data_IF_205307092403
#
_entry.id   IF_205307092403
#
_cell.length_a   1.000
_cell.length_b   1.000
_cell.length_c   1.000
_cell.angle_alpha   90.00
_cell.angle_beta   90.00
_cell.angle_gamma   90.00
#
_symmetry.space_group_name_H-M   'P 1'
#
loop_
_entity.id
_entity.type
_entity.pdbx_description
1 polymer ?
#
# COMPACT_ATOMS: atom_id res chain seq x y z
N UNK A 1 2.79 6.86 -22.37
CA UNK A 1 1.92 7.76 -21.36
C UNK A 1 1.98 9.10 -21.61
N UNK A 2 1.09 9.77 -21.53
CA UNK A 2 1.67 11.61 -21.66
C UNK A 2 1.91 12.05 -19.85
N UNK A 3 3.10 12.58 -20.22
CA UNK A 3 3.85 13.25 -19.03
C UNK A 3 2.47 14.08 -18.05
N UNK A 4 1.91 14.90 -19.40
CA UNK A 4 0.78 15.40 -18.31
C UNK A 4 -0.14 14.92 -17.40
N UNK A 5 -1.00 13.85 -17.68
CA UNK A 5 -1.59 13.54 -17.28
C UNK A 5 -1.34 12.49 -15.86
N UNK A 6 -0.57 12.37 -15.82
CA UNK A 6 0.40 11.56 -14.53
C UNK A 6 0.39 12.85 -13.24
N UNK A 7 0.53 14.30 -13.81
CA UNK A 7 1.10 15.60 -12.33
C UNK A 7 -0.05 15.16 -12.05
N UNK A 8 -1.37 15.56 -12.75
CA UNK A 8 -2.71 16.18 -12.55
C UNK A 8 -3.30 14.99 -11.61
N UNK A 9 -2.89 13.55 -11.84
CA UNK A 9 -3.36 12.67 -11.24
C UNK A 9 -2.57 12.46 -9.81
N UNK A 10 -1.65 12.33 -9.47
CA UNK A 10 -1.10 12.68 -8.41
C UNK A 10 -1.58 13.78 -7.84
N UNK A 11 -1.51 15.18 -7.90
CA UNK A 11 -2.33 15.87 -7.36
C UNK A 11 -3.50 15.52 -6.67
N UNK A 12 -4.66 14.99 -7.88
CA UNK A 12 -5.70 14.86 -7.33
C UNK A 12 -5.39 13.82 -5.98
N UNK A 13 -4.48 12.93 -6.38
CA UNK A 13 -4.71 11.77 -4.77
C UNK A 13 -3.80 12.15 -3.85
N UNK A 14 -3.35 12.83 -3.67
CA UNK A 14 -2.42 13.79 -3.14
C UNK A 14 -3.68 15.00 -1.56
N UNK A 15 -4.68 15.42 -2.92
CA UNK A 15 -5.57 16.04 -2.22
C UNK A 15 -6.65 15.08 -1.36
N UNK A 16 -7.01 14.04 -2.24
CA UNK A 16 -7.79 12.81 -1.82
C UNK A 16 -7.22 12.18 -0.48
N UNK A 17 -6.07 11.66 -0.14
CA UNK A 17 -5.35 11.10 0.78
C UNK A 17 -5.30 11.89 2.11
N UNK A 18 -4.79 13.53 1.98
CA UNK A 18 -4.79 14.33 2.96
C UNK A 18 -6.24 14.67 3.86
N UNK A 19 -7.76 14.50 2.70
CA UNK A 19 -8.89 14.42 2.70
C UNK A 19 -9.07 13.55 3.77
N UNK A 20 -8.94 12.03 3.24
CA UNK A 20 -9.16 11.21 4.09
C UNK A 20 -8.69 11.01 5.08
N UNK A 21 -7.09 10.82 5.26
CA UNK A 21 -6.28 11.16 6.33
C UNK A 21 -7.15 12.22 7.34
N UNK A 22 -7.45 13.78 7.26
CA UNK A 22 -8.61 14.47 8.24
C UNK A 22 -9.74 14.40 8.41
N UNK A 23 -10.31 13.17 7.54
CA UNK A 23 -11.57 12.69 8.14
C UNK A 23 -11.85 11.56 9.23
N UNK A 24 -10.55 10.99 9.14
CA UNK A 24 -10.37 9.56 10.26
C UNK A 24 -10.72 8.19 9.16
N UNK A 25 -10.22 8.51 7.97
CA UNK A 25 -10.58 7.49 6.71
C UNK A 25 -9.44 7.28 6.43
N UNK A 26 -8.76 6.28 7.56
CA UNK A 26 -6.88 5.63 7.56
C UNK A 26 -6.84 5.04 6.53
N UNK A 27 -8.12 3.49 5.98
CA UNK A 27 -8.13 2.67 5.20
C UNK A 27 -8.16 3.47 4.11
N UNK A 28 -8.76 4.43 3.50
CA UNK A 28 -9.22 5.15 2.34
C UNK A 28 -8.04 5.94 1.79
N UNK A 29 -7.12 6.63 3.07
CA UNK A 29 -6.29 7.32 2.66
C UNK A 29 -4.99 6.64 2.43
N UNK A 30 -4.60 5.58 3.23
CA UNK A 30 -3.86 4.42 2.78
C UNK A 30 -3.77 3.89 1.37
N UNK A 31 -4.79 3.80 0.68
CA UNK A 31 -5.52 2.83 -0.24
C UNK A 31 -4.65 4.22 -1.96
N UNK A 32 -5.27 5.68 -1.31
CA UNK A 32 -4.46 6.26 -2.36
C UNK A 32 -3.38 6.64 -2.34
N UNK A 33 -2.73 6.74 -1.02
CA UNK A 33 -0.76 6.75 -0.85
C UNK A 33 -0.17 5.44 -1.48
N UNK A 34 -0.70 4.03 -1.48
CA UNK A 34 -0.65 3.32 -2.28
C UNK A 34 -0.26 3.74 -3.65
N UNK A 35 -1.18 3.72 -4.32
CA UNK A 35 -1.53 3.95 -5.30
C UNK A 35 -0.78 4.95 -5.83
N UNK A 36 -0.28 6.44 -5.37
CA UNK A 36 0.86 7.01 -5.35
C UNK A 36 2.11 6.16 -5.83
N UNK A 37 2.11 5.09 -5.10
CA UNK A 37 3.53 4.87 -4.64
C UNK A 37 4.06 3.95 -6.13
N UNK A 38 3.10 3.38 -6.67
CA UNK A 38 2.93 3.02 -7.74
C UNK A 38 2.70 3.42 -8.90
N UNK A 39 2.30 4.45 -9.33
CA UNK A 39 2.53 5.45 -10.38
C UNK A 39 3.64 6.04 -10.31
N UNK A 40 4.87 6.51 -9.10
CA UNK A 40 5.85 7.03 -8.92
C UNK A 40 6.68 6.10 -9.55
N UNK A 41 6.66 4.39 -8.89
CA UNK A 41 7.77 3.35 -9.23
C UNK A 41 7.38 3.41 -10.96
N UNK A 42 6.32 3.38 -11.33
CA UNK A 42 6.06 3.00 -13.32
C UNK A 42 6.61 4.31 -13.56
N UNK A 43 7.11 5.46 -13.00
CA UNK A 43 7.35 6.45 -13.39
C UNK A 43 9.02 6.54 -13.42
N UNK A 44 9.68 5.45 -13.03
CA UNK A 44 10.86 5.16 -12.47
C UNK A 44 11.49 5.97 -10.94
N UNK A 45 10.47 6.83 -10.89
CA UNK A 45 11.37 7.85 -9.18
C UNK A 45 10.66 6.92 -8.71
N UNK A 46 11.80 6.18 -8.09
CA UNK A 46 12.34 4.53 -7.17
C UNK A 46 12.41 5.79 -5.39
N UNK A 47 13.02 6.83 -5.50
CA UNK A 47 13.60 7.52 -4.83
C UNK A 47 12.30 8.18 -3.55
N UNK A 48 11.02 8.13 -4.00
CA UNK A 48 9.73 8.42 -3.25
C UNK A 48 9.49 7.58 -2.67
N UNK A 49 9.38 6.32 -3.61
CA UNK A 49 8.32 5.07 -3.47
C UNK A 49 8.60 4.71 -1.46
N UNK A 50 9.75 4.53 -0.97
CA UNK A 50 10.41 4.12 0.27
C UNK A 50 9.88 5.26 1.67
N UNK A 51 9.76 6.38 1.57
CA UNK A 51 9.20 7.44 1.93
C UNK A 51 7.44 7.42 1.89
N UNK A 52 7.25 7.43 0.93
CA UNK A 52 5.14 7.03 0.71
C UNK A 52 4.75 5.97 1.49
N UNK A 53 5.57 4.71 0.97
CA UNK A 53 5.44 3.33 2.05
C UNK A 53 5.35 3.59 3.10
N UNK A 54 6.20 4.15 4.02
CA UNK A 54 6.07 4.45 5.40
C UNK A 54 4.96 5.90 5.92
N UNK A 55 4.38 6.83 5.12
CA UNK A 55 3.62 7.71 5.52
C UNK A 55 2.63 7.02 5.50
N UNK A 56 2.22 5.57 4.49
CA UNK A 56 1.22 4.51 3.88
C UNK A 56 0.91 3.36 5.58
N UNK A 57 2.08 3.27 5.71
CA UNK A 57 2.18 2.56 7.39
C UNK A 57 1.64 2.96 8.68
N UNK A 58 2.15 4.76 8.51
CA UNK A 58 1.71 5.70 9.58
C UNK A 58 0.46 5.37 9.26
N UNK A 59 -0.53 6.16 8.63
CA UNK A 59 -1.91 6.23 8.23
C UNK A 59 -2.58 5.04 8.80
N UNK A 60 -2.34 3.82 8.30
CA UNK A 60 -2.64 2.66 8.67
C UNK A 60 -2.85 2.29 10.50
N UNK A 61 -1.65 2.78 11.14
CA UNK A 61 -2.10 2.83 12.48
C UNK A 61 -1.38 1.95 13.30
N UNK A 62 -1.84 0.97 14.59
CA UNK A 62 -1.48 -0.34 15.23
C UNK A 62 -1.70 -0.85 14.00
N UNK A 63 -1.67 -2.50 13.96
CA UNK A 63 -1.21 -2.80 12.90
C UNK A 63 -3.12 -2.64 12.03
N UNK A 64 -2.87 -2.52 11.11
CA UNK A 64 -4.13 -2.60 10.50
C UNK A 64 -4.59 -4.08 9.95
N UNK A 65 -5.55 -4.09 9.69
CA UNK A 65 -5.90 -5.83 9.08
C UNK A 65 -4.99 -5.95 8.12
N UNK A 66 -5.08 -7.59 8.38
CA UNK A 66 -3.86 -8.69 7.59
C UNK A 66 -4.13 -8.57 6.26
N UNK A 67 -5.32 -7.71 5.81
CA UNK A 67 -5.18 -7.70 4.63
C UNK A 67 -4.73 -6.52 3.47
N UNK A 68 -4.69 -5.19 4.86
CA UNK A 68 -4.00 -3.74 5.03
C UNK A 68 -2.60 -4.00 4.44
N UNK A 69 -2.07 -4.87 6.00
CA UNK A 69 -0.54 -5.16 5.25
C UNK A 69 -0.59 -5.83 4.38
N UNK A 70 -0.86 -7.13 3.83
CA UNK A 70 -1.03 -7.63 2.84
C UNK A 70 -0.97 -6.79 1.81
N UNK A 71 -1.68 -5.55 1.70
CA UNK A 71 -1.93 -4.75 0.62
C UNK A 71 -0.63 -3.80 0.80
N UNK A 72 0.39 -3.67 1.26
CA UNK A 72 1.62 -2.76 1.62
C UNK A 72 2.36 -3.66 1.14
N UNK A 73 2.45 -5.00 1.65
CA UNK A 73 3.24 -5.78 0.51
C UNK A 73 3.58 -5.99 -0.56
N UNK A 74 2.09 -6.27 -0.92
CA UNK A 74 2.17 -6.25 -2.35
C UNK A 74 2.74 -4.88 -3.47
N UNK A 75 2.35 -4.54 -2.53
CA UNK A 75 2.75 -2.86 -3.41
C UNK A 75 4.34 -2.76 -3.15
N UNK A 76 5.09 -2.86 -2.56
CA UNK A 76 6.40 -3.06 -2.08
C UNK A 76 6.50 -4.12 -3.17
N UNK A 77 6.14 -5.49 -3.68
CA UNK A 77 6.69 -6.24 -4.50
C UNK A 77 6.87 -5.79 -5.87
N UNK A 78 5.05 -5.09 -6.25
CA UNK A 78 5.46 -4.71 -7.30
C UNK A 78 6.89 -3.57 -7.29
N UNK A 79 6.68 -2.87 -6.53
CA UNK A 79 8.00 -1.63 -6.76
C UNK A 79 9.14 -2.33 -6.97
N UNK A 80 9.37 -3.46 -6.29
CA UNK A 80 10.26 -3.93 -6.65
C UNK A 80 11.03 -4.82 -7.63
N UNK A 81 9.63 -5.19 -8.17
CA UNK A 81 9.67 -5.70 -9.56
C UNK A 81 10.02 -4.63 -11.11
N UNK A 82 9.45 -3.62 -10.77
CA UNK A 82 9.61 -2.14 -11.60
C UNK A 82 11.55 -1.80 -11.71
N UNK A 83 11.56 -2.11 -10.19
CA UNK A 83 12.97 -2.06 -10.20
C UNK A 83 14.16 -3.10 -10.58
N UNK A 84 13.61 -3.90 -11.17
CA UNK A 84 14.26 -5.34 -11.50
C UNK A 84 14.34 -6.28 -10.14
N UNK A 85 14.45 -6.15 -8.85
CA UNK A 85 14.89 -6.41 -7.53
C UNK A 85 14.28 -7.93 -7.27
N UNK A 86 14.04 -9.29 -8.40
CA UNK A 86 12.35 -10.62 -8.02
C UNK A 86 13.00 -11.05 -7.09
N UNK A 87 14.15 -11.01 -6.14
CA UNK A 87 14.15 -11.30 -5.00
C UNK A 87 13.52 -11.15 -3.80
N UNK A 88 13.83 -9.61 -4.01
CA UNK A 88 12.74 -8.64 -3.15
C UNK A 88 10.99 -8.85 -3.07
N UNK A 89 11.29 -8.78 -4.27
CA UNK A 89 9.71 -9.08 -4.74
C UNK A 89 8.89 -10.24 -4.68
N UNK A 90 9.64 -11.57 -4.83
CA UNK A 90 9.28 -12.62 -3.99
C UNK A 90 9.18 -12.77 -2.92
N UNK A 91 10.00 -11.93 -2.06
CA UNK A 91 9.99 -12.06 -0.72
C UNK A 91 8.67 -11.59 -0.24
N UNK A 92 8.11 -10.47 -0.66
CA UNK A 92 7.10 -9.41 -0.43
C UNK A 92 6.00 -10.35 -0.82
N UNK A 93 5.85 -11.41 -1.78
CA UNK A 93 4.35 -11.65 -2.09
C UNK A 93 4.56 -12.96 -1.36
N UNK A 94 5.54 -13.72 -0.71
CA UNK A 94 5.64 -14.90 0.37
C UNK A 94 5.17 -14.04 1.57
N UNK A 95 5.66 -12.80 2.36
CA UNK A 95 5.19 -12.38 3.73
C UNK A 95 3.23 -12.09 3.14
N UNK A 96 3.01 -11.44 2.01
CA UNK A 96 2.02 -11.10 1.86
C UNK A 96 1.16 -12.20 1.96
N UNK A 97 1.35 -13.12 1.11
CA UNK A 97 0.82 -14.63 1.23
C UNK A 97 0.03 -15.13 2.68
N UNK A 98 1.66 -15.30 3.60
CA UNK A 98 1.42 -16.15 5.06
C UNK A 98 0.75 -15.31 6.03
N UNK A 99 0.82 -13.88 5.74
CA UNK A 99 -0.16 -12.99 6.40
C UNK A 99 -1.54 -13.32 6.20
N UNK A 100 -2.04 -12.96 5.10
CA UNK A 100 -3.76 -13.72 4.73
C UNK A 100 -4.19 -15.27 5.46
N UNK A 101 -3.30 -16.24 4.99
CA UNK A 101 -3.32 -17.89 5.60
C UNK A 101 -3.15 -17.46 7.14
N UNK A 102 -2.81 -16.33 7.89
CA UNK A 102 -3.27 -16.54 8.95
C UNK A 102 -4.27 -15.72 9.92
N UNK A 103 -4.24 -15.38 9.06
CA UNK A 103 -5.99 -14.47 9.06
C UNK A 103 -7.49 -14.94 9.12
N UNK A 104 -6.97 -16.16 7.79
CA UNK A 104 -8.45 -17.00 7.63
C UNK A 104 -8.36 -18.39 8.42
N UNK A 105 -7.11 -18.43 9.61
CA UNK A 105 -7.02 -19.52 10.12
C UNK A 105 -7.84 -18.99 11.38
N UNK A 106 -7.68 -17.91 11.98
CA UNK A 106 -8.48 -17.31 13.07
C UNK A 106 -10.02 -17.80 12.69
N UNK A 107 -10.07 -18.63 14.14
CA UNK A 107 -12.21 -18.72 13.67
C UNK A 107 -12.34 -17.40 14.59
N UNK A 108 -13.49 -17.07 14.49
CA UNK A 108 -14.50 -15.92 14.81
C UNK A 108 -14.59 -16.58 16.61
N UNK A 109 -14.03 -16.15 17.22
CA UNK A 109 -14.44 -16.10 18.50
C UNK A 109 -15.29 -14.93 18.75
N UNK A 110 -16.57 -14.70 18.05
CA UNK A 110 -17.77 -13.46 18.25
C UNK A 110 -19.16 -14.40 18.15
N UNK A 111 -19.05 -15.53 18.28
CA UNK A 111 -20.57 -16.24 18.89
C UNK A 111 -20.44 -16.35 20.13
N UNK A 112 -20.67 -15.15 21.00
CA UNK A 112 -21.34 -16.11 22.44
C UNK A 112 -22.49 -16.34 22.83
N UNK A 113 -23.38 -17.48 22.82
CA UNK A 113 -24.55 -17.79 23.00
C UNK A 113 -25.86 -16.63 23.46
#
# INVERSE_FOLDING_TARGET
MRVGDDAETLCQLAAALGRFTAIGDDQTAARAGLTLVLIDARAGRHGFTAERLDQVRRVLGRPGSAADRADVLLVQAEVAELDGNHDQARACHAAALELLRHHDEAPDEGKQP
#
